data_IF_384930857349
#
_entry.id   IF_384930857349
#
_cell.length_a   1.000
_cell.length_b   1.000
_cell.length_c   1.000
_cell.angle_alpha   90.00
_cell.angle_beta   90.00
_cell.angle_gamma   90.00
#
_symmetry.space_group_name_H-M   'P 1'
#
loop_
_entity.id
_entity.type
_entity.pdbx_description
1 polymer ?
#
# COMPACT_ATOMS: atom_id res chain seq x y z
N UNK A 1 -5.40 11.89 18.07
CA UNK A 1 -5.36 11.92 16.56
C UNK A 1 -5.48 10.84 15.97
N UNK A 2 -5.96 10.01 14.82
CA UNK A 2 -6.00 8.67 14.09
C UNK A 2 -5.29 8.93 12.87
N UNK A 3 -4.44 8.30 12.75
CA UNK A 3 -3.56 7.62 11.40
C UNK A 3 -3.99 6.70 10.83
N UNK A 4 -4.69 7.07 9.47
CA UNK A 4 -4.43 6.30 8.09
C UNK A 4 -2.98 6.11 7.43
N UNK A 5 -2.44 5.16 7.57
CA UNK A 5 -1.21 4.86 6.70
C UNK A 5 -1.66 3.74 5.73
N UNK A 6 -1.49 4.41 4.61
CA UNK A 6 -1.55 3.63 3.23
C UNK A 6 -0.63 2.85 2.60
N UNK A 7 -0.23 1.50 3.05
CA UNK A 7 0.81 1.04 2.11
C UNK A 7 0.82 0.98 0.32
N UNK A 8 2.11 1.31 0.09
CA UNK A 8 2.44 1.31 -1.41
C UNK A 8 2.08 -0.33 -1.76
N UNK A 9 2.40 -0.27 -3.04
CA UNK A 9 2.51 -1.70 -4.28
C UNK A 9 3.34 -0.86 -5.52
N UNK A 10 2.67 -1.70 -6.42
CA UNK A 10 3.64 -1.06 -7.73
C UNK A 10 3.02 -0.30 -8.48
N UNK A 11 3.85 0.02 -9.26
CA UNK A 11 4.25 1.41 -10.39
C UNK A 11 4.34 0.63 -11.67
N UNK A 12 4.17 0.98 -12.82
CA UNK A 12 4.35 1.18 -14.25
C UNK A 12 5.46 2.18 -14.12
N UNK A 13 6.45 2.01 -15.39
CA UNK A 13 7.35 2.66 -15.87
C UNK A 13 6.93 4.24 -16.21
N UNK A 14 5.54 4.53 -16.46
CA UNK A 14 4.79 5.80 -16.59
C UNK A 14 4.50 6.04 -15.12
N UNK A 15 4.74 5.94 -13.81
CA UNK A 15 4.07 6.07 -12.62
C UNK A 15 2.67 5.79 -12.53
N UNK A 16 2.17 5.02 -13.29
CA UNK A 16 0.68 4.92 -13.09
C UNK A 16 1.06 3.40 -12.02
N UNK A 17 0.03 3.53 -10.87
CA UNK A 17 -0.12 2.99 -9.81
C UNK A 17 -0.87 1.79 -10.32
N UNK A 18 -0.86 0.68 -9.78
CA UNK A 18 -1.77 -0.78 -9.85
C UNK A 18 -2.68 -0.51 -9.46
N UNK A 19 -3.59 -1.71 -9.69
CA UNK A 19 -5.13 -1.53 -9.27
C UNK A 19 -5.43 -1.50 -7.86
N UNK A 20 -4.27 -2.37 -7.05
CA UNK A 20 -4.41 -2.62 -5.31
C UNK A 20 -4.19 -0.99 -5.12
N UNK A 21 -3.32 -0.38 -5.04
CA UNK A 21 -2.71 1.35 -4.86
C UNK A 21 -4.36 2.01 -4.70
N UNK A 22 -4.96 1.84 -5.79
CA UNK A 22 -6.20 2.28 -6.31
C UNK A 22 -7.26 1.61 -5.56
N UNK A 23 -7.75 0.64 -5.27
CA UNK A 23 -8.52 -0.49 -3.78
C UNK A 23 -8.10 0.27 -2.80
N UNK A 24 -6.95 0.33 -2.13
CA UNK A 24 -6.81 0.98 -0.95
C UNK A 24 -6.52 2.23 -0.99
N UNK A 25 -6.68 3.30 -2.07
CA UNK A 25 -7.11 4.70 -1.74
C UNK A 25 -8.30 4.70 -1.70
N UNK A 26 -9.59 4.53 -2.58
CA UNK A 26 -10.64 4.22 -2.38
C UNK A 26 -11.04 3.63 -0.88
N UNK A 27 -10.31 2.83 0.20
CA UNK A 27 -10.96 2.39 1.17
C UNK A 27 -10.22 3.04 2.27
N UNK A 28 -9.10 3.61 2.26
CA UNK A 28 -8.35 4.70 2.90
C UNK A 28 -9.32 6.24 2.81
N UNK A 29 -9.80 7.02 1.82
CA UNK A 29 -10.92 7.79 1.53
C UNK A 29 -12.16 7.31 1.92
N UNK A 30 -12.63 6.03 2.26
CA UNK A 30 -13.99 5.84 2.90
C UNK A 30 -13.32 5.40 4.19
N UNK A 31 -12.38 5.22 4.65
CA UNK A 31 -12.13 5.63 6.09
C UNK A 31 -12.21 6.75 6.77
N UNK A 32 -11.69 7.76 5.81
CA UNK A 32 -11.15 8.93 6.29
C UNK A 32 -12.52 9.93 6.54
N UNK A 33 -13.29 9.81 5.35
CA UNK A 33 -14.56 10.30 5.45
C UNK A 33 -15.56 10.23 6.84
N UNK A 34 -15.95 8.39 7.25
CA UNK A 34 -16.45 8.01 7.78
C UNK A 34 -15.62 8.36 9.59
N UNK A 35 -14.50 8.70 9.66
CA UNK A 35 -13.95 8.87 10.92
C UNK A 35 -13.80 10.34 11.25
N UNK A 36 -13.49 11.30 10.29
CA UNK A 36 -13.87 12.94 10.01
C UNK A 36 -15.64 12.81 10.30
N UNK A 37 -16.25 12.44 9.67
CA UNK A 37 -17.82 12.98 10.23
C UNK A 37 -18.02 12.19 11.71
N UNK A 38 -17.63 10.98 12.07
CA UNK A 38 -17.80 11.05 13.54
C UNK A 38 -16.45 12.17 14.79
N UNK A 39 -16.37 12.91 13.91
CA UNK A 39 -15.56 13.88 14.95
C UNK A 39 -13.81 13.76 14.71
N UNK A 40 -13.42 12.41 14.16
CA UNK A 40 -12.26 13.03 14.55
C UNK A 40 -10.97 13.41 14.04
N UNK A 41 -10.06 14.29 14.32
CA UNK A 41 -8.62 14.23 13.58
C UNK A 41 -8.33 13.29 12.91
N UNK A 42 -8.62 13.18 11.55
CA UNK A 42 -7.55 12.44 11.08
C UNK A 42 -6.49 12.34 10.00
N UNK A 43 -5.73 11.93 10.16
CA UNK A 43 -4.20 12.11 9.35
C UNK A 43 -3.85 11.38 8.20
N UNK A 44 -3.51 11.19 7.03
CA UNK A 44 -3.61 9.81 6.00
C UNK A 44 -2.09 10.54 5.63
N UNK A 45 -1.16 9.22 5.69
CA UNK A 45 0.30 9.24 5.26
C UNK A 45 0.26 7.97 4.18
N UNK A 46 0.41 8.56 3.08
CA UNK A 46 0.85 7.39 2.04
C UNK A 46 2.42 7.18 2.14
N UNK A 47 2.71 5.61 1.93
CA UNK A 47 3.79 5.56 1.81
C UNK A 47 4.80 4.85 0.45
N UNK A 48 5.94 5.07 0.34
CA UNK A 48 6.72 4.25 -1.14
C UNK A 48 7.80 4.95 -1.06
N UNK A 49 8.77 4.51 -0.97
CA UNK A 49 10.18 5.28 -1.36
C UNK A 49 10.41 5.10 -3.43
N UNK A 50 11.50 5.70 -3.66
CA UNK A 50 12.38 5.75 -4.56
C UNK A 50 13.60 4.60 -4.97
N UNK A 51 13.15 3.20 -5.78
CA UNK A 51 14.21 2.16 -6.08
C UNK A 51 13.91 2.14 -7.73
N UNK A 52 14.27 2.69 -8.05
CA UNK A 52 14.18 2.22 -9.58
C UNK A 52 14.37 1.09 -10.26
N UNK A 53 15.24 0.49 -9.52
CA UNK A 53 15.95 -1.13 -9.44
C UNK A 53 15.45 -2.30 -9.23
N UNK A 54 13.99 -1.87 -8.31
CA UNK A 54 13.26 -2.98 -7.99
C UNK A 54 11.70 -3.24 -8.55
N UNK A 55 11.26 -3.56 -8.55
CA UNK A 55 9.97 -3.84 -9.49
C UNK A 55 8.95 -3.21 -8.29
N UNK A 56 9.10 -2.63 -7.36
CA UNK A 56 8.10 -2.11 -6.55
C UNK A 56 7.48 -0.43 -7.21
N UNK A 57 8.50 0.37 -7.67
CA UNK A 57 8.58 0.98 -8.12
C UNK A 57 10.00 1.75 -9.53
N UNK A 58 9.34 1.56 -10.66
CA UNK A 58 9.99 1.95 -11.55
C UNK A 58 10.79 2.75 -12.26
N UNK A 59 10.39 4.19 -11.28
CA UNK A 59 10.86 5.45 -11.82
C UNK A 59 11.80 6.04 -10.60
N UNK A 60 12.24 7.18 -11.03
CA UNK A 60 12.55 8.32 -10.50
C UNK A 60 12.02 9.21 -9.19
N UNK A 61 10.35 9.22 -9.18
CA UNK A 61 9.75 9.43 -8.55
C UNK A 61 9.35 9.11 -7.39
N UNK A 62 9.37 9.19 -5.72
CA UNK A 62 9.40 8.39 -4.39
C UNK A 62 7.72 7.71 -5.15
N UNK A 63 6.91 6.70 -4.27
CA UNK A 63 6.29 6.36 -4.73
C UNK A 63 5.03 6.16 -3.84
N UNK A 64 5.35 7.49 -3.27
CA UNK A 64 4.28 7.71 -1.96
C UNK A 64 3.77 9.03 -2.37
N UNK A 65 4.05 9.29 -3.67
CA UNK A 65 3.66 10.61 -4.58
C UNK A 65 2.33 10.55 -5.76
N UNK A 66 2.93 9.00 -5.87
CA UNK A 66 1.59 8.15 -6.73
C UNK A 66 0.57 7.81 -6.09
N UNK A 67 0.94 7.55 -5.12
CA UNK A 67 -0.17 6.71 -4.10
C UNK A 67 -1.13 8.31 -3.68
N UNK A 68 -0.35 9.44 -3.33
CA UNK A 68 -0.91 10.42 -2.87
C UNK A 68 -2.11 11.40 -4.19
N UNK A 69 -1.41 11.01 -5.40
CA UNK A 69 -2.56 11.53 -6.35
C UNK A 69 -3.43 10.42 -6.19
N UNK A 70 -3.52 9.15 -6.19
CA UNK A 70 -4.62 8.12 -6.23
C UNK A 70 -5.10 8.24 -5.04
N UNK A 71 -4.81 9.39 -4.14
CA UNK A 71 -6.23 9.56 -3.03
C UNK A 71 -6.50 10.44 -3.17
N UNK A 72 -5.62 11.63 -3.88
CA UNK A 72 -6.95 13.31 -4.27
C UNK A 72 -8.05 12.59 -5.20
N UNK A 73 -7.44 11.62 -6.57
CA UNK A 73 -8.37 11.35 -7.24
C UNK A 73 -9.62 10.33 -6.50
N UNK A 74 -9.63 9.83 -5.22
CA UNK A 74 -10.23 9.38 -4.93
C UNK A 74 -11.47 11.08 -3.80
N UNK A 75 -11.07 11.88 -4.25
CA UNK A 75 -11.31 13.01 -3.39
C UNK A 75 -10.88 12.87 -1.65
N UNK A 76 -9.83 12.82 -1.25
CA UNK A 76 -9.21 12.91 -0.22
C UNK A 76 -9.10 14.29 -0.49
N UNK A 77 -9.26 15.15 0.64
CA UNK A 77 -8.56 16.64 0.72
C UNK A 77 -7.39 16.82 0.64
N UNK A 78 -6.59 17.33 0.36
CA UNK A 78 -4.96 17.66 -0.31
C UNK A 78 -4.70 18.04 1.76
N UNK A 79 -5.03 18.85 2.54
CA UNK A 79 -4.73 19.27 3.79
C UNK A 79 -4.44 18.23 4.74
N UNK A 80 -4.96 16.88 4.24
CA UNK A 80 -5.64 15.35 5.00
C UNK A 80 -4.61 14.46 4.96
N UNK A 81 -3.87 14.89 3.51
CA UNK A 81 -2.48 14.00 3.28
C UNK A 81 -1.32 14.64 3.95
N UNK A 82 -0.45 13.72 4.46
CA UNK A 82 0.56 14.03 4.83
C UNK A 82 1.60 14.35 3.80
N UNK A 83 2.58 15.57 3.68
CA UNK A 83 3.45 16.22 2.44
C UNK A 83 4.80 16.66 3.53
N UNK A 84 5.83 15.70 3.93
CA UNK A 84 6.34 14.58 2.55
C UNK A 84 5.13 13.69 3.21
N UNK A 85 4.99 12.29 1.94
CA UNK A 85 4.47 11.39 2.71
C UNK A 85 5.79 10.32 3.24
N UNK A 86 5.81 8.89 3.51
CA UNK A 86 6.84 8.03 4.00
C UNK A 86 8.16 7.44 3.04
N UNK A 87 8.97 8.04 3.10
CA UNK A 87 9.77 7.56 1.91
C UNK A 87 10.61 6.19 2.21
N UNK A 88 9.30 4.56 2.11
CA UNK A 88 10.17 3.58 2.82
C UNK A 88 10.15 2.85 1.45
N UNK A 89 10.95 1.67 1.48
CA UNK A 89 11.30 0.95 0.63
C UNK A 89 10.93 -0.57 0.91
N UNK A 90 10.65 -0.84 2.10
CA UNK A 90 9.91 -2.23 2.66
C UNK A 90 8.92 -1.68 3.61
N UNK A 91 8.52 -2.66 4.13
CA UNK A 91 7.74 -2.42 5.28
C UNK A 91 7.76 -2.68 6.41
N UNK A 92 9.36 -3.12 6.26
CA UNK A 92 10.08 -2.78 7.88
C UNK A 92 10.23 -1.44 7.66
N UNK A 93 10.80 -0.47 6.43
CA UNK A 93 11.13 0.99 7.15
C UNK A 93 9.41 1.45 7.35
N UNK A 94 8.45 0.94 6.83
CA UNK A 94 7.06 1.58 6.83
C UNK A 94 6.90 1.48 8.38
N UNK A 95 7.08 0.38 8.99
CA UNK A 95 7.08 0.59 10.51
C UNK A 95 7.96 1.48 11.57
N UNK A 96 9.12 1.05 10.99
CA UNK A 96 10.26 2.00 11.65
C UNK A 96 10.01 3.67 11.44
N UNK A 97 9.82 4.08 9.95
CA UNK A 97 9.38 5.52 10.12
C UNK A 97 8.01 5.89 10.71
N UNK A 98 7.36 5.03 10.95
CA UNK A 98 6.01 5.43 11.46
C UNK A 98 6.03 5.20 12.80
N UNK A 99 7.13 4.72 13.48
CA UNK A 99 7.33 5.39 15.33
C UNK A 99 7.56 6.60 15.20
N UNK A 100 8.34 7.46 14.40
CA UNK A 100 8.55 9.12 14.84
C UNK A 100 7.32 10.08 13.81
N UNK A 101 6.58 9.36 13.52
CA UNK A 101 5.51 10.19 12.97
C UNK A 101 4.73 10.09 13.76
N UNK A 102 4.14 8.41 14.76
CA UNK A 102 3.01 8.66 15.71
C UNK A 102 3.47 9.39 17.18
N UNK A 103 4.87 9.99 17.00
CA UNK A 103 5.15 10.31 18.18
C UNK A 103 5.26 12.06 18.46
N UNK A 104 5.55 11.96 17.09
CA UNK A 104 5.49 13.57 16.44
C UNK A 104 4.05 14.47 16.51
N UNK A 105 3.29 13.40 16.05
CA UNK A 105 1.67 14.05 15.73
C UNK A 105 0.69 13.36 16.96
N UNK A 106 1.39 12.65 18.26
CA UNK A 106 0.72 12.58 19.21
C UNK A 106 -0.21 11.49 18.54
N UNK A 107 -0.27 10.71 17.74
CA UNK A 107 -1.13 9.91 17.15
C UNK A 107 -1.86 8.61 18.22
N UNK A 108 -2.97 8.25 18.80
CA UNK A 108 -3.54 7.66 19.69
C UNK A 108 -3.94 6.40 19.15
N UNK A 109 -4.48 6.43 17.71
CA UNK A 109 -4.66 5.63 17.06
C UNK A 109 -4.22 5.53 16.01
N UNK A 110 -3.61 3.83 15.04
CA UNK A 110 -3.17 4.19 13.53
C UNK A 110 -4.02 2.98 13.16
N UNK A 111 -3.94 2.66 11.76
CA UNK A 111 -5.06 1.95 10.69
C UNK A 111 -3.55 2.01 9.80
N UNK A 112 -3.30 0.53 9.82
CA UNK A 112 -2.26 0.25 8.71
C UNK A 112 -3.29 -0.24 7.44
N UNK A 113 -3.20 0.21 6.38
CA UNK A 113 -3.93 0.03 4.96
C UNK A 113 -3.14 -0.65 4.00
N UNK A 114 -3.32 -1.97 3.91
CA UNK A 114 -2.45 -3.58 2.75
C UNK A 114 -3.55 -3.89 2.03
N UNK A 115 -2.83 -4.93 1.50
CA UNK A 115 -3.67 -6.08 0.61
C UNK A 115 -3.76 -7.02 2.15
N UNK A 116 -4.91 -7.58 1.88
CA UNK A 116 -5.46 -8.83 2.49
C UNK A 116 -4.75 -10.21 2.72
N UNK A 117 -3.54 -10.55 1.86
CA UNK A 117 -2.76 -11.39 2.00
C UNK A 117 -1.40 -10.79 2.98
N UNK A 118 -1.00 -9.59 3.29
CA UNK A 118 0.08 -8.84 3.46
C UNK A 118 -0.17 -8.00 5.14
N UNK A 119 -1.75 -8.79 5.58
CA UNK A 119 -1.99 -8.22 7.15
C UNK A 119 -1.46 -8.73 8.22
N UNK A 120 -1.24 -9.97 8.10
CA UNK A 120 -0.35 -10.93 9.43
C UNK A 120 1.31 -10.09 9.15
N UNK A 121 1.78 -9.85 8.28
CA UNK A 121 3.10 -9.58 8.22
C UNK A 121 3.50 -8.12 8.59
N UNK A 122 2.50 -7.49 7.87
CA UNK A 122 2.30 -5.98 8.63
C UNK A 122 2.20 -5.49 10.19
N UNK A 123 1.03 -6.65 10.64
CA UNK A 123 0.60 -6.36 11.65
C UNK A 123 1.86 -6.87 12.94
N UNK A 124 2.85 -7.54 11.98
CA UNK A 124 3.88 -8.16 13.51
C UNK A 124 4.97 -7.57 13.60
N UNK A 125 5.84 -6.97 12.35
CA UNK A 125 5.78 -5.89 11.92
C UNK A 125 6.23 -4.47 12.83
N UNK A 126 4.52 -3.78 12.38
CA UNK A 126 4.54 -2.56 13.16
C UNK A 126 4.21 -2.77 15.00
N UNK A 127 4.04 -3.80 15.20
CA UNK A 127 3.92 -4.34 16.80
C UNK A 127 5.39 -4.38 17.26
N UNK A 128 6.24 -4.70 16.62
CA UNK A 128 7.42 -5.02 16.94
C UNK A 128 7.87 -3.74 16.95
N UNK A 129 7.85 -2.35 16.25
CA UNK A 129 8.48 -1.40 15.70
C UNK A 129 8.13 -0.68 17.30
N UNK A 130 6.51 -0.57 17.15
CA UNK A 130 5.88 0.66 18.21
C UNK A 130 6.29 -0.31 19.70
N UNK A 131 6.27 -1.68 19.73
CA UNK A 131 6.79 -1.97 21.26
C UNK A 131 8.64 -1.51 21.53
N UNK A 132 8.94 -1.44 20.13
CA UNK A 132 10.41 -1.33 20.94
C UNK A 132 10.82 -0.02 21.05
N UNK A 133 9.95 0.77 20.86
CA UNK A 133 9.78 2.05 20.80
C UNK A 133 9.14 3.07 22.38
N UNK A 134 8.59 1.80 22.64
CA UNK A 134 8.06 1.52 23.99
C UNK A 134 6.16 2.99 23.88
N UNK A 135 5.76 2.73 22.47
CA UNK A 135 4.61 3.00 22.15
C UNK A 135 3.80 2.00 21.91
N UNK A 136 2.18 2.78 22.26
CA UNK A 136 1.00 1.82 22.64
C UNK A 136 0.01 2.77 21.76
N UNK A 137 0.08 2.86 20.46
CA UNK A 137 -1.33 3.23 19.78
C UNK A 137 -1.85 2.44 19.98
N UNK A 138 -3.71 2.73 19.76
CA UNK A 138 -4.39 1.34 19.02
C UNK A 138 -3.78 1.09 17.62
N UNK A 139 -3.78 -0.46 17.31
CA UNK A 139 -3.49 -0.26 16.08
C UNK A 139 -4.16 -1.37 15.63
N UNK A 140 -5.20 -0.93 13.80
CA UNK A 140 -6.07 -2.04 13.51
C UNK A 140 -4.81 -2.15 12.14
N UNK A 141 -4.97 -3.69 11.53
CA UNK A 141 -4.30 -3.73 10.25
C UNK A 141 -5.27 -4.08 9.45
N UNK A 142 -5.52 -3.71 8.06
CA UNK A 142 -6.39 -3.88 7.67
C UNK A 142 -6.24 -4.35 6.12
N UNK A 143 -6.70 -5.26 6.00
CA UNK A 143 -6.78 -6.28 4.18
C UNK A 143 -7.76 -5.58 3.12
N UNK A 144 -7.36 -4.88 2.04
CA UNK A 144 -8.05 -4.47 1.04
C UNK A 144 -7.93 -5.97 0.41
N UNK A 145 -9.25 -6.60 -0.13
CA UNK A 145 -8.52 -7.66 -0.96
C UNK A 145 -8.26 -7.58 -2.40
N UNK A 146 -7.72 -8.41 -3.05
CA UNK A 146 -6.71 -8.32 -4.43
C UNK A 146 -7.48 -8.65 -5.42
N UNK A 147 -7.46 -8.06 -6.10
CA UNK A 147 -8.37 -8.39 -7.54
C UNK A 147 -7.66 -10.00 -8.08
N UNK A 148 -6.11 -10.28 -7.59
CA UNK A 148 -5.94 -11.45 -8.02
C UNK A 148 -6.35 -12.68 -7.47
N UNK A 149 -6.40 -14.12 -7.99
CA UNK A 149 -7.16 -14.70 -7.80
C UNK A 149 -6.41 -15.93 -8.43
N UNK A 150 -7.05 -17.49 -7.95
CA UNK A 150 -6.02 -18.58 -7.81
C UNK A 150 -4.71 -19.15 -7.73
N UNK A 151 -4.20 -18.90 -8.49
CA UNK A 151 -2.74 -19.65 -8.11
C UNK A 151 -2.02 -18.55 -7.62
N UNK A 152 -1.98 -17.08 -8.60
CA UNK A 152 -1.34 -16.26 -8.39
C UNK A 152 -1.73 -15.59 -6.98
N UNK A 153 -2.73 -15.27 -6.08
CA UNK A 153 -3.18 -15.47 -4.78
C UNK A 153 -2.58 -16.25 -4.07
N UNK A 154 -2.49 -17.97 -4.40
CA UNK A 154 -2.11 -19.09 -3.21
C UNK A 154 0.13 -18.34 -3.22
N UNK A 155 0.49 -18.30 -4.43
CA UNK A 155 1.84 -17.79 -4.54
C UNK A 155 2.13 -16.61 -3.61
N UNK A 156 1.49 -15.39 -3.55
CA UNK A 156 1.52 -14.42 -2.74
C UNK A 156 1.42 -15.02 -1.26
N UNK A 157 0.06 -15.52 -0.68
CA UNK A 157 0.02 -15.99 0.57
C UNK A 157 1.30 -17.04 0.66
N UNK A 158 1.38 -17.63 0.23
CA UNK A 158 2.78 -18.57 0.15
C UNK A 158 3.72 -17.69 0.53
N UNK A 159 4.47 -16.73 -0.06
CA UNK A 159 5.38 -15.61 0.00
C UNK A 159 5.27 -15.33 1.69
N UNK A 160 3.80 -14.61 1.88
CA UNK A 160 3.76 -14.04 3.18
C UNK A 160 4.43 -14.84 4.51
N UNK A 161 3.60 -16.01 4.07
CA UNK A 161 3.67 -16.71 5.30
C UNK A 161 5.33 -17.21 5.23
N UNK A 162 6.33 -17.25 4.15
CA UNK A 162 7.55 -17.53 4.64
C UNK A 162 8.65 -16.63 5.21
N UNK A 163 7.85 -15.03 4.64
CA UNK A 163 8.22 -14.30 4.70
C UNK A 163 8.23 -13.74 6.32
N UNK A 164 6.70 -13.85 6.85
CA UNK A 164 6.49 -14.23 8.05
C UNK A 164 7.41 -15.10 9.16
N UNK A 165 7.69 -16.40 9.07
CA UNK A 165 8.24 -17.13 9.33
C UNK A 165 9.61 -16.71 9.89
N UNK A 166 10.28 -16.00 8.93
CA UNK A 166 11.53 -15.60 8.48
C UNK A 166 11.94 -14.71 9.67
N UNK A 167 11.11 -13.51 9.65
CA UNK A 167 10.93 -12.56 10.81
C UNK A 167 10.95 -13.34 12.20
N UNK A 168 9.83 -14.41 12.19
CA UNK A 168 10.29 -15.29 13.70
C UNK A 168 11.62 -15.57 14.22
N UNK A 169 12.08 -16.15 12.73
CA UNK A 169 13.49 -17.22 13.18
C UNK A 169 14.80 -16.28 12.76
N UNK A 170 14.76 -15.47 12.40
CA UNK A 170 15.88 -14.15 12.45
C UNK A 170 15.50 -12.63 12.08
N UNK A 171 14.79 -12.50 13.41
CA UNK A 171 14.04 -11.33 13.57
C UNK A 171 15.37 -10.32 12.98
N UNK A 172 14.47 -9.13 11.83
CA UNK A 172 15.78 -8.36 11.33
C UNK A 172 16.93 -8.34 10.32
N UNK A 173 17.53 -9.68 10.60
CA UNK A 173 18.29 -9.47 9.68
C UNK A 173 19.30 -8.40 9.53
N UNK A 174 20.39 -8.01 8.51
CA UNK A 174 20.64 -6.45 8.66
C UNK A 174 19.82 -5.24 9.29
N UNK A 175 18.38 -5.24 9.30
CA UNK A 175 17.72 -4.00 9.87
C UNK A 175 17.37 -4.42 11.32
N UNK A 176 18.24 -5.15 12.13
CA UNK A 176 18.05 -5.49 13.22
C UNK A 176 19.57 -4.73 14.06
N UNK A 177 20.17 -4.02 13.39
CA UNK A 177 20.88 -3.05 13.83
C UNK A 177 20.32 -1.74 13.59
N UNK A 178 19.80 -1.32 12.65
CA UNK A 178 18.54 -0.17 12.48
C UNK A 178 17.68 0.15 13.55
N UNK A 179 17.06 -1.02 13.62
CA UNK A 179 15.99 -1.14 15.17
C UNK A 179 16.92 -1.03 16.34
N UNK A 180 18.22 -1.68 16.90
CA UNK A 180 19.12 -1.29 17.77
C UNK A 180 20.12 0.07 17.91
N UNK A 181 19.99 0.88 17.13
CA UNK A 181 19.64 2.75 16.83
C UNK A 181 18.63 3.06 17.14
N UNK A 182 17.55 2.22 16.79
CA UNK A 182 16.16 2.87 16.78
C UNK A 182 15.64 3.05 19.09
N UNK A 183 16.14 2.30 19.70
CA UNK A 183 16.00 2.99 20.90
C UNK A 183 16.54 1.13 21.54
N UNK A 184 16.62 1.45 22.35
CA UNK A 184 17.20 0.50 23.88
C UNK A 184 16.31 -0.68 23.95
N UNK A 185 14.94 -0.98 23.71
CA UNK A 185 14.07 -1.90 23.60
C UNK A 185 13.57 -3.02 22.23
N UNK A 186 14.75 -2.53 21.22
CA UNK A 186 14.49 -3.75 20.09
C UNK A 186 15.94 -4.53 20.75
N UNK A 187 16.55 -4.00 21.20
CA UNK A 187 17.76 -5.34 21.80
C UNK A 187 17.00 -6.10 22.10
N UNK A 188 16.28 -6.12 23.24
CA UNK A 188 15.53 -7.02 24.22
C UNK A 188 14.47 -8.06 23.62
N UNK A 189 14.20 -7.42 22.35
CA UNK A 189 13.04 -8.56 21.23
C UNK A 189 13.94 -9.72 20.36
N UNK A 190 15.30 -8.89 20.19
CA UNK A 190 16.28 -10.33 19.82
C UNK A 190 16.65 -11.02 21.02
N UNK A 191 16.64 -10.94 22.19
CA UNK A 191 17.14 -12.12 23.37
C UNK A 191 15.99 -12.88 24.20
N UNK A 192 14.86 -12.49 23.48
CA UNK A 192 13.77 -13.03 24.41
C UNK A 192 12.85 -13.40 23.10
N UNK A 193 12.60 -15.09 23.18
CA UNK A 193 11.73 -15.45 21.83
C UNK A 193 10.09 -15.32 23.05
N UNK A 194 10.36 -15.07 24.32
CA UNK A 194 8.86 -15.19 24.72
C UNK A 194 8.37 -13.84 24.72
N UNK A 195 8.89 -12.55 24.14
CA UNK A 195 8.04 -11.08 24.10
C UNK A 195 7.17 -11.50 23.10
N UNK A 196 7.27 -12.34 21.97
CA UNK A 196 6.29 -12.44 20.76
C UNK A 196 4.84 -13.33 21.06
N UNK A 197 4.65 -13.41 22.80
CA UNK A 197 3.49 -13.72 23.06
C UNK A 197 2.65 -12.61 23.03
N UNK A 198 1.80 -12.84 22.74
CA UNK A 198 0.40 -11.50 22.42
C UNK A 198 0.21 -10.65 23.52
N UNK A 199 0.89 -9.45 23.94
CA UNK A 199 0.78 -9.06 24.77
C UNK A 199 -0.95 -8.59 24.67
N UNK A 200 -2.00 -9.16 25.50
CA UNK A 200 -3.45 -8.54 25.71
C UNK A 200 -3.49 -7.65 26.48
N UNK A 201 -3.42 -6.49 25.27
CA UNK A 201 -3.59 -5.42 25.69
C UNK A 201 -5.23 -4.71 26.01
N UNK A 202 -5.83 -5.18 26.68
CA UNK A 202 -7.03 -4.74 26.96
C UNK A 202 -8.20 -4.80 26.04
N UNK A 203 -9.15 -5.69 25.93
CA UNK A 203 -10.17 -5.87 25.07
C UNK A 203 -11.34 -4.46 24.91
N UNK A 204 -11.27 -3.55 25.71
CA UNK A 204 -11.48 -2.33 25.95
C UNK A 204 -11.01 -1.27 25.00
N UNK A 205 -10.07 -0.99 25.71
CA UNK A 205 -9.71 -0.36 23.85
C UNK A 205 -9.94 -0.32 22.82
N UNK A 206 -9.93 -1.78 22.01
CA UNK A 206 -10.45 -1.71 20.62
C UNK A 206 -12.11 -1.61 20.85
N UNK A 207 -12.84 -1.50 21.23
CA UNK A 207 -14.31 -1.32 21.45
C UNK A 207 -14.43 0.13 20.59
N UNK A 208 -14.03 1.16 20.97
CA UNK A 208 -14.07 2.24 20.42
C UNK A 208 -13.90 2.20 18.82
N UNK A 209 -12.82 2.10 18.75
CA UNK A 209 -12.44 2.02 16.90
C UNK A 209 -13.16 1.03 16.54
N UNK A 210 -13.44 -0.29 17.17
CA UNK A 210 -14.14 -1.41 16.22
C UNK A 210 -15.53 -0.77 16.14
N UNK A 211 -16.07 0.09 17.15
CA UNK A 211 -17.63 0.10 16.88
C UNK A 211 -17.88 1.54 15.73
N UNK A 212 -16.55 2.30 15.48
CA UNK A 212 -16.63 3.39 14.30
C UNK A 212 -16.50 2.23 13.11
N UNK A 213 -15.57 1.72 13.14
CA UNK A 213 -15.15 0.59 12.04
C UNK A 213 -16.50 -0.05 11.54
N UNK A 214 -16.99 -1.36 12.35
CA UNK A 214 -18.38 -1.90 12.12
C UNK A 214 -19.22 -1.36 11.40
N UNK A 215 -19.35 0.32 11.81
CA UNK A 215 -20.15 1.05 11.28
C UNK A 215 -19.92 1.34 9.66
N UNK A 216 -18.93 1.81 9.22
CA UNK A 216 -17.66 1.78 8.08
C UNK A 216 -17.69 -0.05 7.27
N UNK A 217 -17.28 -0.58 7.77
CA UNK A 217 -16.92 -2.12 7.00
C UNK A 217 -18.40 -2.47 6.40
N UNK A 218 -19.78 -2.26 7.16
CA UNK A 218 -21.49 -2.53 6.95
C UNK A 218 -21.45 -1.69 5.80
N UNK A 219 -20.84 -0.53 5.21
CA UNK A 219 -21.28 0.61 3.88
C UNK A 219 -20.24 -0.36 2.95
N UNK A 220 -19.08 -0.27 3.50
CA UNK A 220 -18.12 -0.27 2.40
C UNK A 220 -18.05 -1.57 1.42
N UNK A 221 -19.08 -2.52 1.65
CA UNK A 221 -19.39 -3.49 0.90
C UNK A 221 -20.53 -3.30 -0.15
N UNK A 222 -21.40 -2.42 0.39
CA UNK A 222 -22.18 -1.74 -0.12
C UNK A 222 -21.52 -0.74 -1.72
N UNK A 223 -20.20 0.00 -1.64
CA UNK A 223 -19.72 0.79 -2.49
C UNK A 223 -18.87 0.40 -3.07
N UNK A 224 -18.40 -0.80 -3.35
CA UNK A 224 -17.01 -1.46 -3.78
C UNK A 224 -18.12 -2.01 -5.08
N UNK A 225 -19.12 -2.73 -4.77
CA UNK A 225 -19.86 -3.45 -5.67
C UNK A 225 -20.67 -2.32 -6.67
N UNK A 226 -20.71 -1.30 -6.51
CA UNK A 226 -20.94 -0.06 -7.33
C UNK A 226 -19.67 0.52 -8.65
N UNK A 227 -18.43 0.60 -7.50
CA UNK A 227 -17.63 0.97 -8.60
C UNK A 227 -17.34 -0.04 -9.96
N UNK A 228 -17.33 -1.43 -9.23
CA UNK A 228 -17.38 -2.41 -10.68
C UNK A 228 -18.23 -2.28 -11.26
N UNK A 229 -19.36 -2.24 -10.80
CA UNK A 229 -20.53 -1.75 -11.89
C UNK A 229 -20.42 -1.08 -13.04
N UNK A 230 -20.07 0.53 -12.60
CA UNK A 230 -19.19 1.54 -13.01
C UNK A 230 -18.54 1.04 -14.72
N UNK A 231 -17.54 -0.10 -14.03
CA UNK A 231 -15.77 -0.24 -15.49
C UNK A 231 -16.70 -1.19 -16.06
N UNK A 232 -17.78 -1.74 -15.69
CA UNK A 232 -18.25 -3.10 -16.69
C UNK A 232 -19.46 -2.19 -17.61
N UNK A 233 -19.62 -1.15 -16.92
CA UNK A 233 -20.71 -0.77 -17.92
C UNK A 233 -20.40 0.46 -19.26
N UNK A 234 -19.25 0.38 -19.40
CA UNK A 234 -18.40 1.37 -20.36
C UNK A 234 -18.20 0.69 -21.28
N UNK A 235 -18.13 -1.36 -21.62
CA UNK A 235 -18.13 -1.58 -22.39
C UNK A 235 -18.99 -1.89 -23.64
N UNK A 236 -20.19 -1.16 -24.03
CA UNK A 236 -21.13 -1.16 -25.46
C UNK A 236 -21.38 0.05 -26.01
N UNK A 237 -20.62 0.52 -26.99
CA UNK A 237 -21.51 0.85 -28.25
C UNK A 237 -20.10 1.62 -29.19
N UNK A 238 -19.61 1.43 -29.93
CA UNK A 238 -18.87 1.33 -31.08
C UNK A 238 -19.21 0.82 -31.85
N UNK A 239 -20.06 0.22 -32.71
CA UNK A 239 -20.03 -0.24 -33.78
C UNK A 239 -21.43 0.11 -34.95
N UNK A 240 -21.56 1.45 -35.45
CA UNK A 240 -21.95 1.10 -36.46
C UNK A 240 -22.05 3.14 -37.27
N UNK A 241 -21.12 2.99 -38.40
CA UNK A 241 -21.76 3.77 -39.07
C UNK A 241 -21.21 3.66 -40.40
N UNK A 242 -21.38 3.14 -41.57
CA UNK A 242 -21.24 2.46 -43.08
C UNK A 242 -21.35 3.34 -44.26
N UNK A 243 -20.32 3.27 -45.10
CA UNK A 243 -20.56 3.97 -46.44
C UNK A 243 -19.54 5.21 -46.73
N UNK A 244 -19.22 5.34 -47.78
CA UNK A 244 -18.65 4.53 -49.23
C UNK A 244 -17.92 5.59 -50.16
N UNK A 245 -16.84 4.67 -51.12
CA UNK A 245 -16.17 4.83 -52.19
C UNK A 245 -14.70 6.44 -52.38
N UNK A 246 -14.41 6.18 -52.81
CA UNK A 246 -13.76 5.49 -54.74
C UNK A 246 -12.37 5.78 -54.41
N UNK A 247 -11.92 4.36 -55.31
CA UNK A 247 -11.01 4.49 -56.20
C UNK A 247 -9.22 5.30 -56.35
N UNK A 248 -8.29 4.91 -56.57
CA UNK A 248 -7.15 5.20 -57.21
C UNK A 248 -6.39 4.71 -56.76
N UNK A 249 -4.92 3.87 -57.59
CA UNK A 249 -4.40 3.77 -58.54
C UNK A 249 -3.01 3.78 -58.15
N UNK A 250 -1.87 2.74 -58.68
CA UNK A 250 -0.54 3.02 -58.97
C UNK A 250 0.59 3.80 -57.39
N UNK A 251 1.59 3.06 -57.01
CA UNK A 251 3.00 2.37 -57.85
C UNK A 251 4.09 2.06 -56.90
N UNK A 252 4.24 1.62 -57.90
CA UNK A 252 5.87 0.32 -57.44
C UNK A 252 6.60 1.52 -56.95
N UNK A 253 7.70 0.87 -55.59
CA UNK A 253 8.96 0.98 -55.93
C UNK A 253 9.29 -0.02 -54.63
N UNK A 254 10.35 -1.02 -55.09
CA UNK A 254 11.54 -1.83 -55.09
C UNK A 254 12.44 -0.76 -54.53
N UNK A 255 13.55 -1.73 -53.80
CA UNK A 255 15.25 -1.41 -53.32
C UNK A 255 14.93 -0.63 -51.80
N UNK A 256 16.27 -0.75 -50.60
CA UNK A 256 17.39 -1.52 -51.13
C UNK A 256 17.70 -1.99 -49.85
N UNK A 257 18.02 -2.87 -49.56
CA UNK A 257 18.75 -3.48 -48.50
C UNK A 257 20.82 -3.07 -48.57
N UNK A 258 21.25 -2.74 -47.54
CA UNK A 258 22.52 -2.97 -47.62
C UNK A 258 22.97 -3.98 -46.16
N UNK A 259 23.55 -4.63 -46.50
CA UNK A 259 24.70 -5.85 -45.42
C UNK A 259 25.65 -5.24 -44.98
N UNK A 260 26.35 -5.88 -43.63
CA UNK A 260 27.44 -5.96 -43.26
C UNK A 260 28.60 -5.18 -43.69
N UNK A 261 29.23 -4.54 -42.63
CA UNK A 261 30.89 -5.15 -42.21
C UNK A 261 31.36 -4.38 -40.49
N UNK A 262 31.28 -4.97 -39.65
CA UNK A 262 32.80 -5.39 -39.65
C UNK A 262 33.70 -4.18 -38.58
N UNK A 263 34.91 -4.59 -37.90
CA UNK A 263 35.86 -3.72 -37.28
C UNK A 263 35.74 -2.92 -36.03
N UNK A 264 35.97 -3.13 -34.67
CA UNK A 264 37.67 -3.84 -34.25
C UNK A 264 38.32 -2.47 -33.98
N UNK A 265 38.08 -2.03 -32.49
CA UNK A 265 39.47 -2.36 -31.49
C UNK A 265 38.73 -1.03 -30.60
#
# INVERSE_FOLDING_TARGET
>A
CILLLQLGSTNDDHGKVDGEVRQRAVKTTSLWRALSAAGHRVLVLPSGGKDPDRFFNRTDTSHWKYVRKALLECGLPEENISDPGLEALHTVDEALMAVEFVRKHEVSSMVVITSDFHTSRARHLFNVAFASAELAPELLVLGVPNACRGEALRAYRAKEVKALEGLRTEPFGPWAAQLATAGPAAAALNANPRAHEPFFLTLAASVRLRAAFRTVLRSSRRCCLRLEAAEDGKAVDSSKSSGSRSDASEEAKEAKRPRLSNMAT
#
